data_IF_629810026567
#
_entry.id   IF_629810026567
#
_cell.length_a   1.000
_cell.length_b   1.000
_cell.length_c   1.000
_cell.angle_alpha   90.00
_cell.angle_beta   90.00
_cell.angle_gamma   90.00
#
_symmetry.space_group_name_H-M   'P 1'
#
loop_
_entity.id
_entity.type
_entity.pdbx_description
1 polymer ?
#
# COMPACT_ATOMS: atom_id res chain seq x y z
N UNK A 1 -22.66 -14.04 0.41
CA UNK A 1 -21.68 -12.92 -0.44
C UNK A 1 -22.18 -12.08 -1.24
N UNK A 2 -22.39 -10.97 -1.76
CA UNK A 2 -22.69 -10.17 -2.36
C UNK A 2 -21.49 -9.63 -3.54
N UNK A 3 -21.98 -9.96 -5.01
CA UNK A 3 -21.16 -9.42 -6.22
C UNK A 3 -20.16 -8.80 -5.93
N UNK A 4 -21.16 -7.75 -5.72
CA UNK A 4 -20.51 -6.39 -5.71
C UNK A 4 -19.41 -6.07 -4.51
N UNK A 5 -19.34 -6.85 -3.17
CA UNK A 5 -18.23 -6.62 -2.66
C UNK A 5 -17.14 -6.94 -3.27
N UNK A 6 -17.31 -8.26 -4.11
CA UNK A 6 -16.10 -8.89 -4.50
C UNK A 6 -15.66 -7.99 -5.95
N UNK A 7 -16.81 -7.45 -6.52
CA UNK A 7 -16.29 -6.89 -7.77
C UNK A 7 -15.66 -4.97 -6.84
N UNK A 8 -16.12 -4.43 -6.19
CA UNK A 8 -15.45 -3.00 -5.47
C UNK A 8 -14.04 -3.69 -5.06
N UNK A 9 -13.71 -4.99 -4.11
CA UNK A 9 -12.83 -5.61 -3.43
C UNK A 9 -11.73 -5.71 -4.54
N UNK A 10 -11.90 -6.35 -5.90
CA UNK A 10 -11.50 -6.65 -6.65
C UNK A 10 -10.80 -5.28 -7.40
N UNK A 11 -11.42 -4.43 -7.56
CA UNK A 11 -11.61 -3.09 -8.54
C UNK A 11 -10.17 -2.45 -7.33
N UNK A 12 -10.36 -2.36 -5.93
CA UNK A 12 -9.02 -1.76 -5.20
C UNK A 12 -7.75 -2.44 -5.37
N UNK A 13 -8.14 -4.05 -5.26
CA UNK A 13 -6.95 -4.49 -5.59
C UNK A 13 -6.15 -4.34 -7.03
N UNK A 14 -6.99 -4.33 -8.04
CA UNK A 14 -6.54 -3.78 -9.45
C UNK A 14 -5.84 -2.16 -9.06
N UNK A 15 -6.25 -1.50 -8.20
CA UNK A 15 -5.54 -0.45 -8.58
C UNK A 15 -3.99 -0.42 -7.57
N UNK A 16 -3.63 -1.42 -6.56
CA UNK A 16 -2.74 -1.38 -5.53
C UNK A 16 -1.59 -2.44 -6.24
N UNK A 17 -2.21 -2.89 -7.19
CA UNK A 17 -1.26 -3.69 -8.39
C UNK A 17 -0.22 -2.67 -8.96
N UNK A 18 -0.55 -1.98 -9.01
CA UNK A 18 0.60 -0.56 -9.35
C UNK A 18 1.01 0.29 -8.99
N UNK A 19 1.26 -0.39 -7.61
CA UNK A 19 2.09 0.01 -6.41
C UNK A 19 3.72 0.01 -6.99
N UNK A 20 3.99 1.39 -6.60
CA UNK A 20 5.71 1.98 -7.20
C UNK A 20 6.57 0.85 -6.42
N UNK A 21 6.13 0.70 -5.22
CA UNK A 21 7.28 -0.35 -4.63
C UNK A 21 7.25 -1.38 -4.64
N UNK A 22 6.59 -2.23 -5.20
CA UNK A 22 6.38 -3.54 -5.91
C UNK A 22 6.91 -3.90 -7.27
N UNK A 23 6.76 -3.44 -7.95
CA UNK A 23 7.31 -2.89 -9.63
C UNK A 23 8.53 -2.44 -9.30
N UNK A 24 8.92 -1.49 -8.87
CA UNK A 24 10.26 -0.49 -8.94
C UNK A 24 10.92 -1.95 -8.22
N UNK A 25 11.02 -2.51 -7.16
CA UNK A 25 11.77 -3.05 -6.48
C UNK A 25 12.03 -4.34 -7.19
N UNK A 26 11.16 -5.15 -8.05
CA UNK A 26 10.78 -5.70 -8.42
C UNK A 26 11.88 -5.45 -10.05
N UNK A 27 11.45 -4.88 -10.65
CA UNK A 27 12.46 -4.51 -11.71
C UNK A 27 13.94 -4.08 -11.58
N UNK A 28 14.36 -3.46 -10.19
CA UNK A 28 15.35 -3.03 -9.83
C UNK A 28 16.18 -4.74 -9.37
N UNK A 29 15.35 -5.36 -8.96
CA UNK A 29 16.30 -6.95 -8.92
C UNK A 29 16.58 -7.62 -10.20
N UNK A 30 15.61 -7.43 -10.70
CA UNK A 30 15.77 -8.13 -11.88
C UNK A 30 16.66 -7.82 -13.26
N UNK A 31 17.07 -6.17 -12.56
CA UNK A 31 18.50 -5.80 -13.74
C UNK A 31 19.68 -5.76 -12.84
N UNK A 32 19.21 -5.96 -11.50
CA UNK A 32 20.90 -5.76 -10.84
C UNK A 32 21.42 -7.35 -10.38
N UNK A 33 20.57 -8.20 -10.36
CA UNK A 33 20.69 -9.64 -9.62
C UNK A 33 21.01 -10.64 -10.96
N UNK A 34 22.05 -10.66 -10.90
CA UNK A 34 22.75 -11.78 -12.23
C UNK A 34 22.47 -13.23 -11.76
N UNK A 35 22.32 -13.42 -10.21
CA UNK A 35 22.20 -14.95 -9.84
C UNK A 35 21.41 -15.27 -8.96
N UNK A 36 20.71 -15.81 -8.86
CA UNK A 36 19.42 -16.11 -7.52
C UNK A 36 18.14 -14.96 -7.20
N UNK A 37 17.71 -14.74 -8.86
CA UNK A 37 16.68 -13.10 -8.62
C UNK A 37 15.87 -13.80 -8.80
N UNK A 38 15.20 -15.24 -8.83
CA UNK A 38 14.05 -15.82 -8.19
C UNK A 38 13.79 -16.32 -7.13
N UNK A 39 14.60 -16.33 -5.97
CA UNK A 39 14.75 -16.79 -5.19
C UNK A 39 15.13 -15.27 -4.57
N UNK A 40 15.40 -14.21 -4.67
CA UNK A 40 15.24 -12.69 -4.04
C UNK A 40 13.83 -12.16 -4.23
N UNK A 41 13.56 -12.10 -5.54
CA UNK A 41 12.31 -11.18 -5.68
C UNK A 41 11.02 -12.33 -5.31
N UNK A 42 11.09 -13.72 -5.34
CA UNK A 42 10.11 -14.28 -4.17
C UNK A 42 10.33 -14.16 -3.04
N UNK A 43 11.72 -13.97 -1.91
CA UNK A 43 11.13 -13.88 -0.65
C UNK A 43 11.14 -12.55 -0.73
N UNK A 44 11.08 -11.22 -1.29
CA UNK A 44 10.71 -9.93 -1.10
C UNK A 44 9.38 -9.70 -1.64
N UNK A 45 8.75 -10.64 -2.71
CA UNK A 45 7.42 -10.48 -2.82
C UNK A 45 6.58 -11.31 -1.39
N UNK A 46 6.70 -12.76 -1.01
CA UNK A 46 6.01 -13.41 -0.04
C UNK A 46 6.45 -12.36 1.19
N UNK A 47 7.61 -11.64 1.40
CA UNK A 47 7.42 -10.65 2.26
C UNK A 47 6.27 -9.78 3.10
N UNK A 48 6.37 -9.47 1.27
CA UNK A 48 5.49 -7.77 1.53
C UNK A 48 3.77 -8.42 1.21
N UNK A 49 3.62 -10.14 0.71
CA UNK A 49 2.06 -10.15 0.69
C UNK A 49 1.91 -10.75 2.67
N UNK A 50 2.92 -11.55 3.10
CA UNK A 50 2.63 -11.79 4.51
C UNK A 50 2.61 -10.57 5.39
N UNK A 51 2.95 -9.23 5.47
CA UNK A 51 3.08 -8.62 5.83
C UNK A 51 1.95 -7.59 6.05
N UNK A 52 1.25 -7.54 4.61
CA UNK A 52 -0.13 -6.74 4.18
C UNK A 52 -1.30 -7.94 4.71
N UNK A 53 -1.05 -9.06 4.64
CA UNK A 53 -2.34 -10.27 4.91
C UNK A 53 -2.26 -10.15 6.20
N UNK A 54 -1.00 -10.09 7.31
CA UNK A 54 -0.90 -10.14 8.77
C UNK A 54 -1.62 -8.79 9.64
N UNK A 55 -1.21 -7.95 8.69
CA UNK A 55 -2.00 -6.45 9.05
C UNK A 55 -3.33 -6.08 8.77
N UNK A 56 -3.88 -6.93 7.89
CA UNK A 56 -5.38 -6.91 7.21
C UNK A 56 -5.90 -7.79 8.46
N UNK A 57 -5.56 -9.35 8.66
CA UNK A 57 -6.12 -9.76 9.55
C UNK A 57 -5.84 -8.91 10.78
N UNK A 58 -4.92 -8.36 11.14
CA UNK A 58 -4.71 -7.88 12.77
C UNK A 58 -5.64 -6.61 12.74
N UNK A 59 -6.02 -5.54 11.63
CA UNK A 59 -7.16 -5.14 11.17
C UNK A 59 -8.33 -5.65 11.43
N UNK A 60 -8.96 -6.60 10.56
CA UNK A 60 -9.96 -7.09 10.55
C UNK A 60 -10.90 -7.65 11.90
N UNK A 61 -9.55 -8.22 13.00
CA UNK A 61 -9.85 -8.58 14.58
C UNK A 61 -9.72 -7.03 14.87
N UNK A 62 -8.94 -6.20 15.34
CA UNK A 62 -8.72 -5.14 15.79
C UNK A 62 -9.52 -3.75 15.76
N UNK A 63 -9.80 -3.47 14.93
CA UNK A 63 -10.70 -2.67 13.58
C UNK A 63 -12.00 -2.65 15.39
N UNK A 64 -12.82 -2.84 15.76
CA UNK A 64 -13.92 -2.85 16.21
C UNK A 64 -13.23 -2.39 17.92
N UNK A 65 -12.57 -3.32 18.80
CA UNK A 65 -12.15 -2.73 19.70
C UNK A 65 -11.37 -1.57 20.09
N UNK A 66 -10.27 -0.95 18.42
CA UNK A 66 -9.93 0.30 18.77
C UNK A 66 -10.54 1.50 18.55
N UNK A 67 -11.38 1.08 17.62
CA UNK A 67 -12.33 1.91 16.96
C UNK A 67 -13.50 2.46 17.62
N UNK A 68 -14.33 1.86 18.63
CA UNK A 68 -15.51 1.84 19.43
C UNK A 68 -15.11 2.93 20.47
N UNK A 69 -13.91 2.91 21.18
CA UNK A 69 -13.84 3.78 22.24
C UNK A 69 -13.14 4.90 21.49
N UNK A 70 -12.22 4.68 20.51
CA UNK A 70 -12.02 5.84 19.80
C UNK A 70 -13.05 7.12 19.11
N UNK A 71 -14.11 6.34 18.52
CA UNK A 71 -15.45 6.91 17.85
C UNK A 71 -16.33 7.50 18.89
N UNK A 72 -16.30 6.78 20.06
CA UNK A 72 -17.07 7.47 21.20
C UNK A 72 -16.27 8.77 22.05
N UNK A 73 -14.82 8.74 21.70
CA UNK A 73 -14.19 9.75 22.26
C UNK A 73 -14.32 11.02 21.08
N UNK A 74 -14.05 10.82 19.74
CA UNK A 74 -14.39 11.63 19.05
C UNK A 74 -15.64 12.03 18.77
N UNK A 75 -17.05 11.42 19.25
CA UNK A 75 -18.12 12.29 19.03
C UNK A 75 -18.17 13.29 19.81
N UNK A 76 -17.55 13.76 20.63
CA UNK A 76 -18.03 14.82 21.71
C UNK A 76 -17.52 16.50 21.17
N UNK A 77 -18.35 17.21 21.62
CA UNK A 77 -18.16 19.09 20.97
C UNK A 77 -16.75 19.29 20.92
N UNK A 78 -15.75 19.11 22.25
CA UNK A 78 -14.65 19.27 22.01
C UNK A 78 -13.76 18.89 20.84
N UNK A 79 -13.86 17.11 20.21
CA UNK A 79 -13.27 16.36 19.26
C UNK A 79 -13.47 16.82 17.98
N UNK A 80 -14.53 16.96 18.32
CA UNK A 80 -15.05 17.78 16.69
C UNK A 80 -14.20 19.10 16.19
N UNK A 81 -14.11 20.01 17.29
CA UNK A 81 -13.73 21.03 17.13
C UNK A 81 -12.30 21.16 16.80
N UNK A 82 -11.29 19.93 17.32
CA UNK A 82 -10.02 19.59 17.77
C UNK A 82 -9.78 18.91 15.80
N UNK A 83 -10.65 18.31 15.82
CA UNK A 83 -10.41 17.69 14.36
C UNK A 83 -10.39 18.49 13.45
N UNK A 84 -11.62 19.99 13.50
CA UNK A 84 -11.62 20.95 12.52
C UNK A 84 -9.87 21.32 12.66
N UNK A 85 -9.57 22.53 13.29
CA UNK A 85 -8.59 22.42 13.76
C UNK A 85 -7.48 21.90 13.34
N UNK A 86 -7.13 20.73 13.28
CA UNK A 86 -6.36 19.81 13.48
C UNK A 86 -6.33 19.35 11.78
N UNK A 87 -7.88 18.83 11.21
CA UNK A 87 -7.87 19.11 9.66
C UNK A 87 -7.25 20.26 9.12
N UNK A 88 -7.71 21.51 9.20
CA UNK A 88 -7.20 22.97 8.78
C UNK A 88 -5.65 22.97 9.00
N UNK A 89 -5.50 22.66 9.93
CA UNK A 89 -3.50 22.41 9.89
C UNK A 89 -2.93 21.59 8.97
N UNK A 90 -3.58 20.51 8.84
CA UNK A 90 -2.99 19.73 7.79
C UNK A 90 -3.34 19.81 6.46
N UNK A 91 -4.48 20.37 5.97
CA UNK A 91 -4.67 21.19 4.65
C UNK A 91 -4.27 22.33 4.09
N UNK A 92 -4.22 23.07 4.96
CA UNK A 92 -3.12 24.28 4.64
C UNK A 92 -1.57 23.99 4.75
N UNK A 93 -1.41 23.18 5.52
CA UNK A 93 0.15 22.85 5.71
C UNK A 93 0.98 21.34 4.29
N UNK A 94 -0.63 21.05 3.46
CA UNK A 94 0.04 20.25 2.55
C UNK A 94 0.35 20.85 1.51
N UNK A 95 -0.30 22.25 1.33
CA UNK A 95 0.73 22.87 -0.13
C UNK A 95 2.06 23.99 0.56
N UNK A 96 2.35 23.38 2.10
CA UNK A 96 4.02 24.22 2.27
C UNK A 96 4.61 23.05 1.75
N UNK A 97 4.17 21.80 1.95
CA UNK A 97 5.22 20.43 1.81
C UNK A 97 5.58 20.57 0.70
N UNK A 98 7.53 20.91 0.74
CA UNK A 98 8.33 20.82 -0.26
C UNK A 98 7.99 19.55 -1.29
N UNK A 99 7.92 19.71 -2.53
CA UNK A 99 7.66 18.53 -3.12
C UNK A 99 9.17 17.90 -3.68
N UNK A 100 9.50 17.38 -3.00
CA UNK A 100 11.14 16.93 -2.46
C UNK A 100 11.02 15.81 -3.58
N UNK A 101 11.53 15.65 -4.46
CA UNK A 101 11.75 14.34 -5.19
C UNK A 101 12.14 12.96 -4.30
N UNK A 102 10.79 12.10 -4.97
CA UNK A 102 11.18 11.01 -4.13
C UNK A 102 12.07 9.89 -4.45
N UNK A 103 13.21 9.98 -3.64
CA UNK A 103 14.06 8.73 -5.12
C UNK A 103 13.40 7.74 -5.01
N UNK A 104 13.41 7.05 -6.16
CA UNK A 104 12.34 6.11 -6.38
C UNK A 104 12.66 4.75 -5.60
N UNK A 105 11.97 3.65 -6.21
CA UNK A 105 11.84 2.77 -4.85
C UNK A 105 13.29 1.82 -4.03
N UNK A 106 12.92 1.82 -3.10
CA UNK A 106 13.84 0.92 -1.86
C UNK A 106 15.04 0.27 -3.16
N UNK A 107 16.17 0.62 -2.93
CA UNK A 107 17.42 0.11 -3.29
C UNK A 107 17.75 -0.64 -2.20
N UNK A 108 17.96 -2.16 -2.27
CA UNK A 108 18.73 -2.83 -1.16
C UNK A 108 20.45 -2.43 -1.41
N UNK A 109 20.98 -3.08 -0.32
CA UNK A 109 22.76 -2.23 -0.51
C UNK A 109 23.08 -3.79 -0.50
N UNK A 110 22.80 -4.77 -0.19
CA UNK A 110 23.11 -6.47 -0.27
C UNK A 110 21.99 -7.46 -1.10
N UNK A 111 22.58 -7.97 -2.09
CA UNK A 111 21.65 -9.18 -2.74
C UNK A 111 21.51 -10.50 -2.13
N UNK A 112 21.09 -10.68 -0.31
CA UNK A 112 20.59 -11.77 0.25
C UNK A 112 19.44 -11.73 0.62
N UNK A 113 19.00 -12.94 0.87
CA UNK A 113 17.66 -13.25 1.51
C UNK A 113 17.30 -12.18 2.71
N UNK A 114 17.85 -12.14 3.65
CA UNK A 114 17.28 -11.73 4.88
C UNK A 114 17.57 -9.75 4.54
N UNK A 115 18.21 -9.42 3.16
CA UNK A 115 18.03 -8.08 2.91
C UNK A 115 16.80 -8.28 2.19
N UNK A 116 16.22 -8.73 1.42
CA UNK A 116 15.18 -8.76 0.65
C UNK A 116 13.85 -9.03 1.83
N UNK A 117 14.31 -9.54 2.79
CA UNK A 117 13.09 -9.72 4.47
C UNK A 117 12.98 -8.76 4.44
N UNK A 118 14.33 -7.85 4.81
CA UNK A 118 14.68 -5.99 5.62
C UNK A 118 13.87 -5.41 4.60
N UNK A 119 14.01 -5.40 3.30
CA UNK A 119 13.69 -4.15 2.19
C UNK A 119 11.59 -5.15 2.26
N UNK A 120 11.59 -5.90 2.32
CA UNK A 120 10.11 -6.15 2.56
C UNK A 120 9.33 -5.78 3.53
N UNK A 121 10.21 -5.65 4.58
CA UNK A 121 9.28 -4.96 5.65
C UNK A 121 9.01 -3.47 5.80
N UNK A 122 10.38 -2.86 5.30
CA UNK A 122 10.60 -1.68 5.16
C UNK A 122 9.72 -0.63 4.25
N UNK A 123 9.52 -1.53 3.34
CA UNK A 123 8.71 -1.19 1.73
C UNK A 123 7.66 -0.84 2.40
N UNK A 124 6.77 -2.81 3.24
CA UNK A 124 5.12 -2.24 3.33
C UNK A 124 5.34 -1.34 4.86
N UNK A 125 6.14 -1.24 5.29
CA UNK A 125 5.76 -0.63 6.29
C UNK A 125 5.56 1.39 6.08
N UNK A 126 6.27 1.42 4.62
CA UNK A 126 6.53 2.68 4.17
C UNK A 126 5.13 3.13 3.44
N UNK A 127 4.52 2.27 2.72
CA UNK A 127 3.53 1.91 1.81
C UNK A 127 2.25 2.12 2.39
N UNK A 128 2.31 1.11 3.82
CA UNK A 128 0.85 0.94 4.84
C UNK A 128 0.06 2.26 4.24
N UNK A 129 1.44 3.34 5.09
CA UNK A 129 0.79 5.16 5.43
C UNK A 129 0.28 5.17 4.65
N UNK A 130 0.40 5.14 3.00
CA UNK A 130 -0.13 5.35 2.00
C UNK A 130 -1.15 4.23 0.93
N UNK A 131 -1.28 3.05 1.59
CA UNK A 131 -2.44 2.26 1.47
C UNK A 131 -3.41 2.43 1.08
N UNK A 132 -4.25 3.24 0.73
CA UNK A 132 -5.55 3.83 0.92
C UNK A 132 -6.29 2.59 0.11
N UNK A 133 -6.18 1.90 -0.99
CA UNK A 133 -7.57 1.11 -1.51
C UNK A 133 -6.94 -0.32 -0.17
N UNK A 134 -5.93 -0.42 0.18
CA UNK A 134 -5.91 -1.41 1.11
C UNK A 134 -6.95 -1.27 2.36
N UNK A 135 -6.66 -0.13 3.09
CA UNK A 135 -7.97 0.12 4.34
C UNK A 135 -9.01 0.02 3.92
N UNK A 136 -9.41 1.21 2.55
CA UNK A 136 -10.96 1.15 1.87
C UNK A 136 -11.48 -0.61 1.77
N UNK A 137 -10.60 -1.56 1.05
CA UNK A 137 -11.31 -2.97 1.36
C UNK A 137 -11.40 -3.51 2.93
N UNK A 138 -10.32 -3.02 3.57
CA UNK A 138 -10.49 -3.27 5.35
C UNK A 138 -11.73 -2.79 5.80
N UNK A 139 -12.08 -1.68 4.89
CA UNK A 139 -13.40 -0.93 5.89
C UNK A 139 -14.38 -1.46 4.96
N UNK A 140 -14.60 -1.80 4.08
CA UNK A 140 -15.83 -2.12 3.16
C UNK A 140 -16.11 -3.70 3.87
N UNK A 141 -15.38 -4.40 3.77
CA UNK A 141 -15.32 -6.31 4.74
C UNK A 141 -15.77 -5.77 6.26
N UNK A 142 -15.21 -5.13 6.74
CA UNK A 142 -15.33 -4.48 8.31
C UNK A 142 -17.32 -4.58 8.09
N UNK A 143 -17.64 -3.50 7.36
CA UNK A 143 -18.90 -2.66 7.73
C UNK A 143 -19.84 -3.17 6.96
N UNK A 144 -19.41 -4.72 6.75
CA UNK A 144 -20.81 -5.57 5.91
C UNK A 144 -20.68 -6.65 6.87
N UNK A 145 -19.91 -6.34 8.02
CA UNK A 145 -20.44 -7.87 9.27
C UNK A 145 -19.81 -9.09 8.87
N UNK A 146 -18.93 -9.35 8.20
CA UNK A 146 -18.74 -10.41 7.48
C UNK A 146 -18.18 -11.63 8.51
N UNK A 147 -18.36 -13.08 8.22
CA UNK A 147 -17.77 -14.05 9.62
C UNK A 147 -16.44 -14.13 8.83
N UNK A 148 -15.19 -14.76 9.74
CA UNK A 148 -14.02 -14.69 9.45
C UNK A 148 -13.72 -15.79 8.17
N UNK A 149 -14.26 -16.96 7.78
CA UNK A 149 -14.37 -17.92 6.69
C UNK A 149 -15.02 -16.95 5.33
N UNK A 150 -15.29 -15.95 5.34
CA UNK A 150 -15.94 -14.86 4.18
C UNK A 150 -14.81 -13.74 4.03
N UNK A 151 -14.64 -13.30 4.75
CA UNK A 151 -13.81 -12.11 4.24
C UNK A 151 -12.05 -12.63 4.66
N UNK A 152 -11.74 -13.56 5.23
CA UNK A 152 -10.06 -14.37 4.92
C UNK A 152 -9.81 -14.58 3.80
N UNK A 153 -10.48 -15.59 2.70
CA UNK A 153 -10.47 -15.96 1.36
C UNK A 153 -10.27 -14.39 0.42
N UNK A 154 -11.13 -13.51 0.75
CA UNK A 154 -11.27 -12.48 0.31
C UNK A 154 -9.95 -11.82 0.47
N UNK A 155 -9.45 -11.45 1.59
CA UNK A 155 -8.32 -10.88 2.02
C UNK A 155 -6.94 -11.66 1.34
N UNK A 156 -6.91 -12.68 1.51
CA UNK A 156 -5.81 -13.66 1.15
C UNK A 156 -5.61 -12.98 -1.27
N UNK A 157 -7.02 -13.43 -1.47
CA UNK A 157 -7.06 -12.88 -2.82
C UNK A 157 -7.06 -11.32 -3.09
N UNK A 158 -7.17 -10.74 -2.34
CA UNK A 158 -6.50 -9.05 -2.30
C UNK A 158 -4.97 -9.13 -2.68
N UNK A 159 -4.34 -10.20 -1.16
CA UNK A 159 -3.11 -9.90 -1.28
C UNK A 159 -1.81 -11.00 -2.86
N UNK A 160 -2.49 -11.84 -3.38
CA UNK A 160 -2.57 -12.84 -4.15
C UNK A 160 -2.43 -11.39 -5.29
N UNK A 161 -3.37 -10.73 -5.80
CA UNK A 161 -3.59 -10.08 -6.82
C UNK A 161 -2.45 -8.68 -6.46
N UNK A 162 -2.51 -8.16 -5.72
CA UNK A 162 -1.66 -6.96 -5.34
C UNK A 162 0.26 -7.35 -5.89
N UNK A 163 0.68 -8.68 -5.02
CA UNK A 163 1.91 -9.28 -5.76
C UNK A 163 1.77 -10.00 -7.24
N UNK A 164 0.72 -10.16 -7.88
CA UNK A 164 1.11 -10.49 -9.21
C UNK A 164 1.52 -9.93 -10.20
N UNK A 165 1.40 -8.43 -10.41
CA UNK A 165 2.41 -7.81 -11.19
C UNK A 165 3.91 -7.98 -11.30
N UNK A 166 4.52 -8.59 -9.72
CA UNK A 166 5.82 -8.42 -9.79
C UNK A 166 6.48 -10.17 -9.99
N UNK A 167 5.32 -11.14 -9.72
CA UNK A 167 5.69 -12.56 -10.34
C UNK A 167 5.69 -12.59 -11.84
N UNK A 168 4.55 -11.53 -12.81
CA UNK A 168 4.18 -11.66 -13.51
C UNK A 168 5.41 -10.98 -14.24
N UNK A 169 6.33 -9.99 -13.92
CA UNK A 169 7.78 -9.42 -14.42
C UNK A 169 9.06 -10.06 -14.45
N UNK A 170 8.78 -11.04 -12.81
CA UNK A 170 9.70 -12.40 -13.14
C UNK A 170 9.34 -13.01 -14.04
N UNK A 171 8.51 -13.80 -14.51
CA UNK A 171 8.30 -14.99 -15.13
C UNK A 171 8.41 -14.55 -16.32
N UNK A 172 8.20 -13.42 -17.50
CA UNK A 172 8.52 -11.88 -18.68
C UNK A 172 10.51 -12.33 -18.52
N UNK A 173 10.70 -12.07 -17.22
CA UNK A 173 12.35 -12.06 -17.19
C UNK A 173 12.86 -13.32 -17.87
N UNK A 174 12.16 -14.33 -17.09
CA UNK A 174 13.02 -15.93 -17.17
C UNK A 174 12.31 -16.33 -18.57
N UNK A 175 11.65 -16.22 -19.06
CA UNK A 175 10.97 -16.86 -20.31
C UNK A 175 12.16 -15.22 -21.58
N UNK A 176 12.12 -14.15 -21.48
CA UNK A 176 12.60 -13.12 -21.86
C UNK A 176 13.82 -12.83 -21.74
N UNK A 177 14.76 -13.04 -21.27
CA UNK A 177 15.76 -12.74 -20.33
C UNK A 177 17.04 -11.91 -21.11
N UNK A 178 16.95 -12.48 -22.49
CA UNK A 178 17.66 -11.49 -23.82
C UNK A 178 17.02 -10.14 -24.49
N UNK A 179 15.94 -10.04 -23.77
CA UNK A 179 14.70 -8.83 -24.50
C UNK A 179 14.31 -7.89 -23.16
N UNK A 180 14.07 -8.68 -22.09
CA UNK A 180 14.23 -7.27 -20.99
C UNK A 180 14.75 -6.76 -20.34
N UNK A 181 16.10 -6.42 -21.07
CA UNK A 181 16.85 -5.40 -20.50
C UNK A 181 15.92 -3.71 -20.76
N UNK A 182 15.60 -4.29 -22.07
CA UNK A 182 15.34 -2.17 -22.27
C UNK A 182 13.88 -1.91 -22.09
N UNK A 183 12.98 -2.84 -21.89
CA UNK A 183 11.64 -2.76 -21.17
C UNK A 183 11.71 -2.56 -19.75
N UNK A 184 12.42 -3.13 -19.15
CA UNK A 184 12.78 -2.58 -17.61
C UNK A 184 13.19 -1.78 -17.23
N UNK A 185 14.24 -1.28 -18.11
CA UNK A 185 14.53 -0.06 -17.50
C UNK A 185 13.58 1.16 -18.23
N UNK A 186 12.66 1.10 -19.05
CA UNK A 186 11.44 2.24 -19.37
C UNK A 186 10.81 1.93 -17.98
N UNK A 187 10.41 0.91 -17.54
CA UNK A 187 10.08 0.63 -16.19
C UNK A 187 10.07 1.45 -15.08
N UNK A 188 11.28 1.00 -14.73
CA UNK A 188 12.13 1.91 -14.01
C UNK A 188 12.47 3.50 -13.92
N UNK A 189 12.70 4.05 -15.35
CA UNK A 189 12.58 5.60 -15.42
C UNK A 189 11.25 6.13 -15.09
N UNK A 190 10.25 5.29 -15.67
CA UNK A 190 8.87 5.83 -15.03
C UNK A 190 8.28 6.22 -13.61
N UNK A 191 8.99 4.88 -12.77
CA UNK A 191 8.48 4.94 -11.56
C UNK A 191 9.83 5.65 -10.52
N UNK A 192 10.77 6.32 -11.41
CA UNK A 192 12.07 7.03 -10.71
C UNK A 192 11.43 8.78 -10.79
N UNK A 193 10.42 9.14 -11.73
CA UNK A 193 9.90 10.04 -12.15
C UNK A 193 8.48 10.54 -11.14
N UNK A 194 8.57 9.59 -10.36
CA UNK A 194 7.07 10.35 -9.82
C UNK A 194 7.17 11.33 -8.76
N UNK A 195 7.23 12.88 -9.13
CA UNK A 195 7.40 13.68 -8.42
C UNK A 195 6.27 14.40 -7.42
N UNK A 196 4.88 13.08 -6.67
CA UNK A 196 4.16 13.56 -6.03
C UNK A 196 4.90 13.00 -4.60
N UNK A 197 5.10 14.60 -3.33
CA UNK A 197 5.31 14.42 -2.51
C UNK A 197 4.29 13.58 -1.60
N UNK A 198 4.38 12.26 -1.54
CA UNK A 198 2.94 11.38 -0.77
C UNK A 198 2.35 12.10 0.16
N UNK A 199 3.65 12.96 1.04
CA UNK A 199 2.86 13.64 2.64
C UNK A 199 2.22 14.68 2.20
N UNK A 200 2.25 15.23 1.09
CA UNK A 200 1.40 16.65 0.42
C UNK A 200 -0.11 15.53 0.34
N UNK A 201 -0.30 14.69 -0.26
CA UNK A 201 -1.46 13.66 -0.70
C UNK A 201 -2.17 13.88 0.54
N UNK A 202 -1.41 12.70 1.40
CA UNK A 202 -2.16 12.47 2.96
C UNK A 202 -2.45 13.53 3.49
N UNK A 203 -1.29 14.29 3.60
CA UNK A 203 -2.03 15.55 4.69
C UNK A 203 -3.13 16.38 4.30
N UNK A 204 -3.39 16.68 3.06
CA UNK A 204 -4.34 16.83 2.09
C UNK A 204 -5.36 16.18 2.27
N UNK A 205 -5.57 14.54 1.92
CA UNK A 205 -7.02 13.86 2.32
C UNK A 205 -7.22 13.96 3.64
N UNK A 206 -6.41 13.61 4.37
CA UNK A 206 -6.28 13.23 5.86
C UNK A 206 -6.88 14.94 6.59
N UNK A 207 -6.94 15.64 5.90
CA UNK A 207 -6.83 17.01 6.57
C UNK A 207 -8.44 17.05 6.12
N UNK A 208 -8.37 17.33 4.23
CA UNK A 208 -9.89 17.48 4.28
C UNK A 208 -11.40 16.49 5.04
N UNK A 209 -10.93 14.70 5.01
CA UNK A 209 -11.58 13.94 5.97
C UNK A 209 -11.90 14.74 7.29
N UNK A 210 -10.57 14.85 8.17
CA UNK A 210 -10.67 15.95 9.39
C UNK A 210 -11.98 17.01 9.21
N UNK A 211 -11.88 17.94 8.44
CA UNK A 211 -12.51 19.06 7.72
C UNK A 211 -14.12 18.80 8.11
N UNK A 212 -14.48 18.23 7.34
CA UNK A 212 -15.88 17.10 6.77
C UNK A 212 -16.17 16.69 8.00
N UNK A 213 -15.76 15.77 9.28
CA UNK A 213 -16.03 15.33 10.32
C UNK A 213 -15.85 15.94 11.58
N UNK A 214 -15.10 17.15 11.69
CA UNK A 214 -14.87 18.20 12.73
C UNK A 214 -16.17 19.40 12.80
N UNK A 215 -17.20 19.00 11.58
CA UNK A 215 -18.32 20.30 11.59
C UNK A 215 -17.85 21.37 10.91
N UNK A 216 -17.88 21.25 9.43
CA UNK A 216 -18.59 22.82 8.80
C UNK A 216 -18.79 22.67 7.56
N UNK A 217 -19.08 20.90 7.01
CA UNK A 217 -20.21 21.06 5.71
C UNK A 217 -21.11 19.89 5.94
#
# INVERSE_FOLDING_TARGET
>A
MSNEILLLVGALALLDMFSPSIIGVTVYLLLVAKKHQLRLVLTYLITVALFYFSTGIFLMLGLDVIFDPLANLLSSYSARLTMTIVGGILFIGSWLVPKKKTTGAPRPKTLHVSAMIALGFTTSILEVATALPYFAAIGILTSHHLSFYEWLPILAGYNLMMITPGIILLCFHLLFRRYMHQPLRKIQSLFDQSTSSALSWIMFFVGLILLINGGMI
#
